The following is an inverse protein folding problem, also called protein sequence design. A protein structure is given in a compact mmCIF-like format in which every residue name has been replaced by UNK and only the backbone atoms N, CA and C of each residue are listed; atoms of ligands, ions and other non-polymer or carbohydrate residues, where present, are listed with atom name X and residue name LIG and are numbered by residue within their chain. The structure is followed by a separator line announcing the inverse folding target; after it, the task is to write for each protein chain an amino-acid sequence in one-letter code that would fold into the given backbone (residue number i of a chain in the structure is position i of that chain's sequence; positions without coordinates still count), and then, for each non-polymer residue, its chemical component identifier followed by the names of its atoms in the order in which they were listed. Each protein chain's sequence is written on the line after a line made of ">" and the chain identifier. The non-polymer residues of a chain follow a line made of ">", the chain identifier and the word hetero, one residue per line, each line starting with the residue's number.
data_IF_631433454293
#
_entry.id   IF_631433454293
#
_cell.length_a   1.000
_cell.length_b   1.000
_cell.length_c   1.000
_cell.angle_alpha   90.00
_cell.angle_beta   90.00
_cell.angle_gamma   90.00
#
_symmetry.space_group_name_H-M   'P 1'
#
loop_
_entity.id
_entity.type
_entity.pdbx_description
1 polymer ?
#
# COMPACT_ATOMS: atom_id res chain seq x y z
N UNK A 1 -22.52 -16.25 19.72
CA UNK A 1 -22.03 -15.20 19.59
C UNK A 1 -21.62 -14.60 18.40
N UNK A 2 -21.97 -13.28 17.96
CA UNK A 2 -22.03 -12.69 16.26
C UNK A 2 -20.62 -12.53 16.63
N UNK A 3 -20.36 -12.90 15.01
CA UNK A 3 -18.70 -12.53 14.81
C UNK A 3 -18.28 -11.26 15.01
N UNK A 4 -16.47 -10.73 15.15
CA UNK A 4 -16.36 -9.40 15.86
C UNK A 4 -16.43 -8.78 14.44
N UNK A 5 -16.48 -9.18 12.73
CA UNK A 5 -16.72 -8.83 11.34
C UNK A 5 -18.19 -8.43 11.71
N UNK A 6 -19.09 -9.11 12.08
CA UNK A 6 -20.57 -8.72 12.33
C UNK A 6 -20.94 -7.54 12.76
N UNK A 7 -20.51 -7.38 13.94
CA UNK A 7 -20.61 -6.37 15.22
C UNK A 7 -20.30 -4.80 14.68
N UNK A 8 -18.89 -5.14 13.95
CA UNK A 8 -18.30 -3.86 13.25
C UNK A 8 -18.65 -3.58 11.83
N UNK A 9 -19.58 -4.29 11.50
CA UNK A 9 -20.59 -3.88 10.67
C UNK A 9 -22.00 -3.21 10.57
N UNK A 10 -21.76 -3.81 12.08
CA UNK A 10 -23.21 -3.27 12.57
C UNK A 10 -23.02 -1.83 13.50
N UNK A 11 -22.20 -1.84 13.74
CA UNK A 11 -21.31 -0.56 14.39
C UNK A 11 -21.38 0.68 13.96
N UNK A 12 -21.15 0.40 12.23
CA UNK A 12 -20.59 1.33 11.11
C UNK A 12 -22.12 1.58 10.37
N UNK A 13 -22.70 0.74 10.45
CA UNK A 13 -24.42 0.97 9.49
C UNK A 13 -25.24 2.17 10.83
N UNK A 14 -24.84 1.81 11.79
CA UNK A 14 -25.56 2.65 13.50
C UNK A 14 -25.02 4.25 13.49
N UNK A 15 -23.97 4.77 12.16
CA UNK A 15 -23.17 5.53 12.93
C UNK A 15 -23.58 6.91 11.49
N UNK A 16 -24.66 6.39 10.74
CA UNK A 16 -25.38 7.51 9.96
C UNK A 16 -26.18 8.37 9.86
N UNK A 17 -27.36 7.83 11.21
CA UNK A 17 -28.02 8.07 11.69
C UNK A 17 -27.83 9.30 12.50
N UNK A 18 -27.72 10.69 11.84
CA UNK A 18 -27.29 12.05 11.75
C UNK A 18 -28.85 12.25 11.38
N UNK A 19 -29.54 13.16 12.25
CA UNK A 19 -30.85 13.95 11.50
C UNK A 19 -30.34 15.31 11.50
N UNK A 20 -30.67 15.46 10.39
CA UNK A 20 -30.57 16.95 9.54
C UNK A 20 -32.05 18.01 10.83
N UNK A 21 -31.34 18.81 11.24
CA UNK A 21 -32.08 19.99 11.88
C UNK A 21 -32.13 21.04 11.23
N UNK A 22 -32.24 21.83 10.16
CA UNK A 22 -32.50 23.01 9.88
C UNK A 22 -32.72 23.86 11.06
N UNK A 23 -31.88 25.34 11.28
CA UNK A 23 -32.29 26.07 12.38
C UNK A 23 -31.96 27.53 11.83
N UNK A 24 -32.69 28.43 12.05
CA UNK A 24 -32.97 29.91 11.02
C UNK A 24 -31.93 30.95 12.01
N UNK A 25 -31.75 31.97 11.98
CA UNK A 25 -30.96 32.77 12.27
C UNK A 25 -30.84 33.25 13.95
N UNK A 26 -32.18 32.79 14.47
CA UNK A 26 -32.85 32.87 15.89
C UNK A 26 -32.09 31.77 16.78
N UNK A 27 -31.89 30.64 15.78
CA UNK A 27 -31.61 29.34 16.35
C UNK A 27 -32.53 28.38 16.93
N UNK A 28 -33.96 28.73 16.03
CA UNK A 28 -34.84 27.70 16.59
C UNK A 28 -35.24 26.78 15.26
N UNK A 29 -35.36 25.84 15.83
CA UNK A 29 -35.63 24.47 14.30
C UNK A 29 -37.08 24.32 13.55
N UNK A 30 -36.90 24.40 12.57
CA UNK A 30 -38.08 24.74 11.29
C UNK A 30 -37.95 24.08 10.64
N UNK A 31 -39.38 23.43 10.36
CA UNK A 31 -39.91 22.58 9.20
C UNK A 31 -39.00 22.69 8.51
N UNK A 32 -38.29 21.98 7.17
CA UNK A 32 -38.10 22.06 5.52
C UNK A 32 -39.01 22.73 4.71
N UNK A 33 -38.79 23.84 4.25
CA UNK A 33 -39.94 24.32 3.28
C UNK A 33 -39.71 23.60 1.86
N UNK A 34 -41.08 22.97 1.35
CA UNK A 34 -41.02 22.23 0.46
C UNK A 34 -40.36 22.80 -1.01
N UNK A 35 -39.00 22.39 -0.90
CA UNK A 35 -38.26 22.85 -2.12
C UNK A 35 -38.96 21.70 -3.15
N UNK A 36 -39.43 22.40 -4.56
CA UNK A 36 -39.43 21.69 -5.83
C UNK A 36 -38.17 21.71 -6.45
N UNK A 37 -37.81 20.53 -6.83
CA UNK A 37 -36.60 19.51 -7.03
C UNK A 37 -36.08 20.00 -8.16
N UNK A 38 -34.52 20.69 -8.33
CA UNK A 38 -34.01 20.64 -9.76
C UNK A 38 -33.24 19.13 -9.70
N UNK A 39 -33.72 18.17 -10.67
CA UNK A 39 -33.06 17.15 -10.73
C UNK A 39 -31.60 17.31 -11.51
N UNK A 40 -30.63 17.64 -10.50
CA UNK A 40 -29.21 17.64 -10.55
C UNK A 40 -28.49 16.67 -10.48
N UNK A 41 -28.61 16.52 -12.40
CA UNK A 41 -27.87 14.92 -12.68
C UNK A 41 -26.09 14.89 -11.81
N UNK A 42 -25.75 13.95 -11.24
CA UNK A 42 -25.03 12.72 -10.65
C UNK A 42 -24.09 12.72 -11.19
N UNK A 43 -23.43 13.85 -11.17
CA UNK A 43 -21.58 13.84 -11.66
C UNK A 43 -20.59 13.22 -10.60
N UNK A 44 -20.29 11.98 -10.73
CA UNK A 44 -19.63 11.44 -9.87
C UNK A 44 -18.38 12.02 -9.99
N UNK A 45 -17.86 12.75 -9.18
CA UNK A 45 -16.24 13.13 -9.04
C UNK A 45 -15.86 13.81 -8.07
N UNK A 46 -15.15 12.96 -7.11
CA UNK A 46 -14.31 13.48 -5.63
C UNK A 46 -13.66 12.78 -5.90
N UNK A 47 -12.57 12.30 -6.29
CA UNK A 47 -11.42 11.43 -5.87
C UNK A 47 -10.61 11.57 -4.10
N UNK A 48 -10.91 11.15 -3.30
CA UNK A 48 -10.40 11.12 -1.62
C UNK A 48 -9.29 9.53 -1.77
N UNK A 49 -7.74 10.88 -1.32
CA UNK A 49 -6.65 9.86 -1.46
C UNK A 49 -6.80 9.47 -0.15
N UNK A 50 -5.59 8.36 -0.03
CA UNK A 50 -5.62 7.41 1.15
C UNK A 50 -6.63 6.62 1.66
N UNK A 51 -5.45 5.04 1.33
CA UNK A 51 -6.16 3.83 2.73
C UNK A 51 -6.72 3.17 2.27
N UNK A 52 -6.38 1.65 1.73
CA UNK A 52 -6.70 0.32 2.22
C UNK A 52 -7.83 -0.25 1.29
N UNK A 53 -7.27 -1.37 0.49
CA UNK A 53 -7.57 -2.61 0.34
C UNK A 53 -8.63 -2.70 -0.39
N UNK A 54 -8.38 -2.99 -1.76
CA UNK A 54 -8.81 -3.97 -2.81
C UNK A 54 -10.51 -3.55 -3.32
N UNK A 55 -10.66 -3.21 -4.39
CA UNK A 55 -11.32 -2.92 -5.52
C UNK A 55 -11.37 -4.22 -5.94
N UNK A 56 -12.01 -5.34 -6.05
CA UNK A 56 -12.19 -6.01 -7.20
C UNK A 56 -13.17 -5.80 -8.39
N UNK A 57 -12.37 -5.94 -9.46
CA UNK A 57 -13.21 -5.38 -10.59
C UNK A 57 -12.56 -4.21 -11.06
N UNK A 58 -11.49 -4.14 -11.35
CA UNK A 58 -10.75 -3.65 -12.59
C UNK A 58 -10.18 -4.70 -13.56
N UNK A 59 -10.77 -4.68 -14.76
CA UNK A 59 -9.82 -6.31 -15.43
C UNK A 59 -8.56 -5.75 -15.12
N UNK A 60 -7.97 -7.19 -14.68
CA UNK A 60 -6.68 -7.05 -14.96
C UNK A 60 -5.81 -7.10 -15.91
N UNK A 61 -5.26 -5.95 -17.07
CA UNK A 61 -4.47 -6.06 -17.92
C UNK A 61 -3.80 -6.76 -17.36
N UNK A 62 -2.71 -7.90 -18.42
CA UNK A 62 -2.35 -9.12 -18.36
C UNK A 62 -1.41 -9.15 -17.40
N UNK A 63 -1.63 -9.80 -16.22
CA UNK A 63 -0.95 -9.91 -14.73
C UNK A 63 0.60 -10.34 -15.70
N UNK A 64 1.21 -9.23 -15.13
CA UNK A 64 2.59 -9.35 -15.63
C UNK A 64 3.36 -10.30 -15.07
N UNK A 65 3.41 -11.61 -16.17
CA UNK A 65 4.46 -12.43 -15.35
C UNK A 65 5.31 -12.24 -14.40
N UNK A 66 5.00 -12.38 -13.83
CA UNK A 66 6.27 -12.74 -12.15
C UNK A 66 7.30 -13.42 -12.88
N UNK A 67 8.25 -12.83 -13.22
CA UNK A 67 9.34 -13.69 -13.52
C UNK A 67 10.05 -14.36 -12.14
N UNK A 68 10.27 -15.55 -11.98
CA UNK A 68 11.21 -15.97 -10.84
C UNK A 68 12.17 -15.61 -10.05
N UNK A 69 11.59 -16.25 -8.76
CA UNK A 69 13.01 -15.26 -8.11
C UNK A 69 14.57 -15.64 -8.57
N UNK A 70 15.54 -14.61 -8.50
CA UNK A 70 16.52 -15.07 -9.29
C UNK A 70 17.32 -13.93 -8.09
N UNK A 71 18.61 -15.13 -8.27
CA UNK A 71 19.65 -14.88 -7.34
C UNK A 71 20.23 -13.27 -7.54
N UNK A 72 20.43 -12.77 -9.31
CA UNK A 72 20.38 -12.14 -10.12
C UNK A 72 19.65 -10.83 -9.62
N UNK A 73 18.54 -10.71 -9.45
CA UNK A 73 17.79 -9.78 -9.71
C UNK A 73 17.95 -9.37 -7.74
N UNK A 74 18.22 -10.05 -6.83
CA UNK A 74 18.13 -9.90 -5.56
C UNK A 74 20.02 -9.01 -5.25
N UNK A 75 20.54 -9.29 -6.05
CA UNK A 75 21.66 -8.74 -5.82
C UNK A 75 21.90 -7.50 -6.37
N UNK A 76 21.31 -6.89 -8.20
CA UNK A 76 21.42 -5.62 -8.48
C UNK A 76 20.41 -4.74 -7.63
N UNK A 77 19.15 -5.44 -6.83
CA UNK A 77 18.14 -4.30 -5.98
C UNK A 77 19.23 -4.24 -4.71
N UNK A 78 19.91 -5.30 -4.42
CA UNK A 78 20.71 -4.73 -3.04
C UNK A 78 21.88 -3.66 -3.47
N UNK A 79 22.12 -3.77 -4.74
CA UNK A 79 23.42 -2.63 -5.16
C UNK A 79 22.47 -0.95 -5.32
N UNK A 80 21.30 -0.97 -5.04
CA UNK A 80 20.66 0.49 -4.61
C UNK A 80 20.79 0.68 -3.46
N UNK A 81 21.36 -0.30 -2.57
CA UNK A 81 21.44 0.42 -1.08
C UNK A 81 22.79 0.50 -0.68
N UNK A 82 24.11 0.32 -1.81
CA UNK A 82 25.24 0.72 -1.58
C UNK A 82 25.43 2.39 -1.65
N UNK A 83 24.39 3.09 -2.47
CA UNK A 83 24.79 4.50 -2.62
C UNK A 83 24.16 5.09 -0.87
N UNK A 84 23.19 4.65 -0.69
CA UNK A 84 22.66 4.82 0.65
C UNK A 84 23.81 4.21 2.29
N UNK A 85 23.94 3.68 2.15
CA UNK A 85 25.07 2.82 3.03
C UNK A 85 26.03 3.75 3.06
N UNK A 86 26.68 4.13 1.97
CA UNK A 86 27.92 5.13 1.42
C UNK A 86 27.84 6.04 1.80
N UNK A 87 26.79 6.83 2.00
CA UNK A 87 26.06 8.06 2.53
C UNK A 87 26.22 8.26 4.06
N UNK A 88 25.37 6.86 4.55
CA UNK A 88 25.38 6.82 6.21
C UNK A 88 26.48 6.75 6.78
N UNK A 89 27.78 6.09 6.18
CA UNK A 89 29.02 5.57 6.76
C UNK A 89 30.22 6.99 6.04
N UNK A 90 29.62 8.07 5.35
CA UNK A 90 30.16 9.02 5.44
C UNK A 90 30.09 9.99 6.45
N UNK A 91 28.88 10.13 6.79
CA UNK A 91 28.39 10.76 7.75
C UNK A 91 28.38 10.24 9.50
N UNK A 92 28.60 8.40 9.95
CA UNK A 92 28.94 8.37 11.00
C UNK A 92 30.72 8.16 11.02
N UNK A 93 31.12 7.75 9.99
CA UNK A 93 32.39 7.50 10.26
C UNK A 93 33.70 8.20 9.36
N UNK A 94 33.47 9.95 10.08
CA UNK A 94 34.28 11.15 9.67
C UNK A 94 35.16 11.17 9.16
N UNK A 95 35.95 10.54 10.31
CA UNK A 95 37.51 10.25 10.47
C UNK A 95 38.00 9.08 9.32
N UNK A 96 37.13 7.92 9.38
CA UNK A 96 38.24 6.72 8.82
C UNK A 96 38.45 7.11 7.51
N UNK A 97 39.29 6.60 6.79
CA UNK A 97 39.80 5.97 5.46
C UNK A 97 38.26 5.92 4.41
N UNK A 98 38.61 6.65 3.47
CA UNK A 98 37.56 6.70 2.17
C UNK A 98 37.19 5.50 1.98
N UNK A 99 38.51 4.59 2.12
CA UNK A 99 37.81 2.93 1.60
C UNK A 99 37.34 2.07 2.77
N UNK A 100 37.60 2.01 4.05
CA UNK A 100 37.00 1.72 4.99
C UNK A 100 35.80 1.90 4.82
N UNK A 101 35.02 3.08 4.79
CA UNK A 101 33.68 3.79 4.40
C UNK A 101 32.77 2.71 3.32
N UNK A 102 33.65 2.96 2.02
CA UNK A 102 33.14 1.91 0.92
C UNK A 102 33.65 0.41 1.24
N UNK A 103 34.32 -0.11 1.95
CA UNK A 103 33.86 -1.53 2.13
C UNK A 103 33.11 -2.18 3.05
N UNK A 104 32.97 -1.13 4.04
CA UNK A 104 32.06 -0.98 5.00
C UNK A 104 30.34 -1.13 4.62
N UNK A 105 29.93 0.03 3.64
CA UNK A 105 29.38 -0.30 2.92
C UNK A 105 28.69 -1.58 1.70
N UNK A 106 29.71 -1.92 1.08
CA UNK A 106 29.68 -3.30 0.85
C UNK A 106 29.37 -4.19 1.11
N UNK A 107 30.25 -4.55 2.44
CA UNK A 107 29.56 -5.28 3.76
C UNK A 107 28.41 -5.23 3.93
N UNK A 108 27.83 -4.43 4.44
CA UNK A 108 26.32 -4.05 5.39
C UNK A 108 25.40 -4.34 3.64
N UNK A 109 25.58 -3.68 2.73
CA UNK A 109 24.45 -3.74 0.97
C UNK A 109 24.93 -5.40 1.00
N UNK A 110 25.73 -6.22 1.03
CA UNK A 110 25.70 -7.67 1.33
C UNK A 110 24.69 -8.38 1.70
N UNK A 111 24.77 -7.96 3.35
CA UNK A 111 23.21 -8.36 3.81
C UNK A 111 22.18 -8.19 3.96
N UNK A 112 21.54 -7.27 2.94
CA UNK A 112 20.99 -7.11 2.07
C UNK A 112 20.45 -7.90 1.07
N UNK A 113 21.14 -8.97 0.31
CA UNK A 113 21.13 -9.96 -0.41
C UNK A 113 20.01 -10.95 -0.14
N UNK A 114 20.41 -11.83 0.86
CA UNK A 114 19.85 -12.65 1.36
C UNK A 114 17.91 -12.33 1.61
N UNK A 115 18.01 -11.42 2.36
CA UNK A 115 16.62 -10.51 2.60
C UNK A 115 15.67 -9.90 1.81
N UNK A 116 16.52 -9.53 0.60
CA UNK A 116 15.93 -9.15 -0.81
C UNK A 116 15.13 -10.41 -1.24
N UNK A 117 16.11 -11.35 -1.56
CA UNK A 117 15.76 -12.82 -2.20
C UNK A 117 14.89 -13.41 -1.32
N UNK A 118 14.18 -13.29 0.14
CA UNK A 118 13.54 -13.69 0.89
C UNK A 118 12.06 -13.05 0.24
N UNK A 119 12.07 -11.64 0.19
CA UNK A 119 11.11 -10.86 -0.16
C UNK A 119 10.58 -11.17 -1.64
N UNK A 120 11.54 -11.05 -2.59
CA UNK A 120 11.25 -12.02 -3.82
C UNK A 120 10.35 -13.24 -3.79
N UNK A 121 10.89 -14.33 -2.95
CA UNK A 121 10.22 -15.04 -2.84
C UNK A 121 8.75 -15.30 -2.14
N UNK A 122 8.56 -14.23 -1.30
CA UNK A 122 7.07 -13.93 -0.49
C UNK A 122 6.06 -13.21 -1.83
N UNK A 123 6.67 -12.61 -2.52
CA UNK A 123 6.22 -11.81 -3.73
C UNK A 123 5.82 -12.49 -4.46
N UNK A 124 6.70 -13.82 -4.96
CA UNK A 124 6.35 -14.81 -5.90
C UNK A 124 5.38 -15.91 -5.62
N UNK A 125 5.34 -15.98 -4.22
CA UNK A 125 3.91 -16.77 -3.86
C UNK A 125 2.73 -15.85 -3.63
N UNK A 126 2.81 -14.89 -3.02
CA UNK A 126 1.48 -14.36 -3.44
C UNK A 126 1.28 -13.75 -4.88
N UNK A 127 1.79 -14.09 -5.66
CA UNK A 127 1.22 -13.83 -6.77
C UNK A 127 0.75 -14.65 -7.36
N UNK A 128 1.66 -16.17 -7.10
CA UNK A 128 0.60 -17.55 -7.41
C UNK A 128 -0.61 -17.61 -7.10
N UNK A 129 -0.54 -17.48 -5.76
CA UNK A 129 -1.98 -17.37 -5.05
C UNK A 129 -3.42 -16.65 -5.79
N UNK A 130 -2.76 -15.61 -6.25
CA UNK A 130 -3.39 -14.26 -6.76
C UNK A 130 -4.18 -14.80 -8.16
N UNK A 131 -2.98 -15.59 -9.00
CA UNK A 131 -3.11 -15.61 -10.57
C UNK A 131 -3.60 -17.17 -10.95
N UNK A 132 -3.22 -18.06 -9.77
CA UNK A 132 -3.99 -19.51 -9.99
C UNK A 132 -2.69 -20.08 -10.72
N UNK A 133 -1.66 -19.42 -11.30
CA UNK A 133 -0.41 -20.36 -12.22
C UNK A 133 0.34 -21.22 -11.46
N UNK A 134 0.06 -22.46 -11.59
CA UNK A 134 1.15 -23.37 -11.19
C UNK A 134 2.10 -22.75 -11.37
N UNK A 135 3.78 -22.95 -10.33
CA UNK A 135 4.84 -22.94 -10.34
C UNK A 135 5.17 -23.45 -11.41
N UNK A 136 6.69 -22.65 -12.19
CA UNK A 136 7.30 -22.64 -13.29
C UNK A 136 8.22 -24.23 -12.89
N UNK A 137 8.30 -25.08 -13.88
CA UNK A 137 9.10 -26.04 -13.22
C UNK A 137 10.71 -25.79 -13.42
N UNK A 138 10.95 -26.13 -12.41
CA UNK A 138 12.65 -25.80 -11.87
C UNK A 138 13.53 -26.63 -13.02
N UNK A 139 14.24 -26.19 -13.73
CA UNK A 139 15.07 -27.17 -14.79
C UNK A 139 16.62 -26.77 -14.31
#
# INVERSE_FOLDING_TARGET
>A
MASRKQRRRRAKERRHEYEYVYVDDAGREIEPAPDDKPERGRSRGKTSANGGKAARGKRAGPVREAKPPSWNRSVRRSLLFLPLFFIVFSLVNKHSAIEVRFLSSLAYSGLFVPLTYLMDRTAYRTYLRRSGQQPAPKR
#
